data_IF_348900010941
#
_entry.id   IF_348900010941
#
_cell.length_a   1.000
_cell.length_b   1.000
_cell.length_c   1.000
_cell.angle_alpha   90.00
_cell.angle_beta   90.00
_cell.angle_gamma   90.00
#
_symmetry.space_group_name_H-M   'P 1'
#
loop_
_entity.id
_entity.type
_entity.pdbx_description
1 polymer ?
#
# COMPACT_ATOMS: atom_id res chain seq x y z
N UNK A 1 5.71 41.19 -38.86
CA UNK A 1 5.23 40.79 -37.43
C UNK A 1 5.28 39.19 -37.78
N UNK A 2 6.09 39.27 -36.99
CA UNK A 2 6.32 37.22 -36.89
C UNK A 2 4.97 36.68 -36.36
N UNK A 3 4.13 36.00 -37.65
CA UNK A 3 3.40 35.41 -37.20
C UNK A 3 3.20 34.44 -36.09
N UNK A 4 2.91 34.79 -34.71
CA UNK A 4 2.50 34.17 -33.57
C UNK A 4 3.22 33.02 -33.12
N UNK A 5 4.46 33.79 -31.97
CA UNK A 5 5.49 32.85 -31.44
C UNK A 5 4.86 31.60 -30.55
N UNK A 6 5.52 30.35 -30.64
CA UNK A 6 4.81 29.40 -30.12
C UNK A 6 4.75 29.80 -28.67
N UNK A 7 3.81 29.37 -28.06
CA UNK A 7 3.46 29.17 -27.02
C UNK A 7 3.88 27.67 -26.25
N UNK A 8 5.11 28.14 -25.70
CA UNK A 8 6.22 26.93 -25.13
C UNK A 8 6.24 26.49 -23.35
N UNK A 9 5.41 27.35 -22.90
CA UNK A 9 4.49 26.92 -21.38
C UNK A 9 3.37 27.99 -20.57
N UNK A 10 3.36 27.50 -20.26
CA UNK A 10 2.06 27.87 -19.30
C UNK A 10 2.29 29.17 -18.72
N UNK A 11 3.13 29.83 -18.32
CA UNK A 11 3.92 31.09 -17.97
C UNK A 11 3.99 32.12 -19.01
N UNK A 12 4.50 31.47 -20.07
CA UNK A 12 4.69 31.66 -21.13
C UNK A 12 3.34 32.54 -21.74
N UNK A 13 1.79 31.64 -21.65
CA UNK A 13 1.09 31.60 -21.91
C UNK A 13 0.03 33.00 -21.40
N UNK A 14 0.86 33.11 -19.77
CA UNK A 14 -0.20 34.04 -18.81
C UNK A 14 0.44 35.50 -19.33
N UNK A 15 1.36 35.45 -20.03
CA UNK A 15 2.14 36.94 -20.41
C UNK A 15 1.77 37.44 -21.69
N UNK A 16 0.80 36.72 -22.54
CA UNK A 16 0.17 36.90 -23.43
C UNK A 16 -0.95 37.64 -24.10
N UNK A 17 -1.18 38.59 -24.65
CA UNK A 17 -2.33 39.70 -25.51
C UNK A 17 -3.54 38.72 -24.81
N UNK A 18 -4.55 38.96 -25.11
CA UNK A 18 -5.67 38.42 -25.10
C UNK A 18 -6.43 38.25 -26.57
N UNK A 19 -5.43 39.06 -27.53
CA UNK A 19 -5.79 38.48 -28.94
C UNK A 19 -4.99 37.41 -29.37
N UNK A 20 -4.12 36.91 -29.15
CA UNK A 20 -3.19 36.40 -29.22
C UNK A 20 -3.50 35.11 -28.88
N UNK A 21 -4.23 35.05 -27.48
CA UNK A 21 -4.64 33.83 -26.65
C UNK A 21 -5.69 33.20 -27.29
N UNK A 22 -6.60 33.87 -28.05
CA UNK A 22 -7.95 33.44 -29.18
C UNK A 22 -7.45 32.82 -29.95
N UNK A 23 -6.16 33.34 -30.91
CA UNK A 23 -5.69 32.81 -31.87
C UNK A 23 -5.20 31.68 -31.49
N UNK A 24 -4.14 31.42 -30.53
CA UNK A 24 -3.81 30.18 -30.32
C UNK A 24 -5.13 28.97 -30.05
N UNK A 25 -5.82 29.55 -29.37
CA UNK A 25 -7.49 28.37 -29.52
C UNK A 25 -7.68 27.92 -31.02
N UNK A 26 -7.38 28.59 -31.89
CA UNK A 26 -7.88 28.36 -32.95
C UNK A 26 -7.14 27.27 -33.86
N UNK A 27 -5.84 27.70 -33.74
CA UNK A 27 -4.60 27.32 -34.81
C UNK A 27 -3.43 26.75 -34.25
N UNK A 28 -3.32 26.53 -32.41
CA UNK A 28 -2.53 26.19 -31.80
C UNK A 28 -2.30 24.50 -31.39
N UNK A 29 -1.63 23.80 -31.41
CA UNK A 29 -1.81 22.77 -30.56
C UNK A 29 -2.15 22.44 -29.37
N UNK A 30 -2.60 20.97 -29.39
CA UNK A 30 -3.40 21.14 -28.03
C UNK A 30 -3.27 21.18 -26.94
N UNK A 31 -2.32 20.97 -26.64
CA UNK A 31 -1.27 21.48 -25.37
C UNK A 31 -0.90 23.51 -25.31
N UNK A 32 -1.26 23.80 -26.94
CA UNK A 32 -0.85 25.29 -26.64
C UNK A 32 -2.24 25.78 -26.16
N UNK A 33 -3.12 25.37 -26.75
CA UNK A 33 -4.71 25.23 -26.83
C UNK A 33 -5.06 25.38 -25.15
N UNK A 34 -4.62 24.15 -24.79
CA UNK A 34 -4.76 24.20 -23.44
C UNK A 34 -4.20 24.93 -22.34
N UNK A 35 -2.81 25.25 -22.65
CA UNK A 35 -2.48 26.48 -21.59
C UNK A 35 -2.98 27.74 -22.19
N UNK A 36 -3.69 28.21 -23.47
CA UNK A 36 -3.86 29.81 -23.84
C UNK A 36 -5.43 29.80 -23.60
N UNK A 37 -6.41 28.15 -22.83
CA UNK A 37 -7.87 28.25 -22.32
C UNK A 37 -7.59 28.55 -20.33
N UNK A 38 -6.71 27.96 -20.18
CA UNK A 38 -6.11 28.16 -18.54
C UNK A 38 -6.09 29.76 -18.41
N UNK A 39 -5.20 30.69 -19.41
CA UNK A 39 -4.30 31.68 -19.02
C UNK A 39 -5.88 32.48 -19.63
N UNK A 40 -6.65 32.49 -20.19
CA UNK A 40 -7.71 32.92 -20.87
C UNK A 40 -8.80 33.10 -19.06
N UNK A 41 -9.27 31.79 -19.00
CA UNK A 41 -10.13 31.42 -17.59
C UNK A 41 -10.02 32.49 -16.38
N UNK A 42 -8.49 32.15 -16.08
CA UNK A 42 -7.67 32.75 -14.59
C UNK A 42 -7.89 34.63 -15.17
N UNK A 43 -8.00 35.12 -16.25
CA UNK A 43 -7.93 36.28 -16.32
C UNK A 43 -9.19 36.96 -16.72
N UNK A 44 -10.30 36.07 -17.40
CA UNK A 44 -11.84 36.41 -18.01
C UNK A 44 -12.68 36.76 -16.99
N UNK A 45 -13.00 36.51 -15.57
CA UNK A 45 -13.61 36.45 -14.32
C UNK A 45 -15.04 36.14 -15.48
N UNK A 46 -16.81 36.78 -15.65
CA UNK A 46 -17.38 36.07 -15.68
C UNK A 46 -17.75 36.15 -17.78
N UNK A 47 -16.65 36.79 -18.00
CA UNK A 47 -16.60 36.91 -19.81
C UNK A 47 -16.03 35.33 -19.99
N UNK A 48 -15.30 34.38 -19.18
CA UNK A 48 -15.10 32.88 -19.41
C UNK A 48 -15.80 31.90 -20.27
N UNK A 49 -17.27 32.14 -20.01
CA UNK A 49 -18.55 31.70 -20.54
C UNK A 49 -18.30 31.42 -21.87
N UNK A 50 -18.02 32.53 -22.55
CA UNK A 50 -18.36 32.93 -23.90
C UNK A 50 -17.23 31.84 -24.64
N UNK A 51 -15.73 31.77 -23.98
CA UNK A 51 -14.56 31.26 -24.05
C UNK A 51 -14.88 29.75 -24.23
N UNK A 52 -15.63 29.18 -23.03
CA UNK A 52 -15.65 27.50 -22.88
C UNK A 52 -16.90 27.36 -23.91
N UNK A 53 -17.85 28.17 -24.68
CA UNK A 53 -18.63 27.63 -25.29
C UNK A 53 -18.04 27.65 -26.37
N UNK A 54 -17.08 27.69 -27.03
CA UNK A 54 -16.50 27.48 -28.15
C UNK A 54 -15.21 26.68 -27.88
N UNK A 55 -14.39 26.11 -27.14
CA UNK A 55 -14.16 25.24 -26.42
C UNK A 55 -14.94 24.11 -26.48
N UNK A 56 -15.96 24.02 -26.03
CA UNK A 56 -16.64 22.78 -26.07
C UNK A 56 -17.48 21.88 -27.00
N UNK A 57 -16.84 23.06 -28.44
CA UNK A 57 -16.86 22.43 -30.10
C UNK A 57 -15.21 21.89 -30.49
N UNK A 58 -14.35 22.26 -29.47
CA UNK A 58 -13.28 21.65 -29.66
C UNK A 58 -13.00 20.02 -30.32
N UNK A 59 -12.52 19.51 -31.09
CA UNK A 59 -12.24 18.53 -31.88
C UNK A 59 -11.59 17.29 -30.39
N UNK A 60 -10.43 18.02 -30.11
CA UNK A 60 -9.54 17.32 -29.34
C UNK A 60 -9.85 16.69 -27.85
N UNK A 61 -10.30 15.28 -27.36
CA UNK A 61 -10.94 15.25 -26.14
C UNK A 61 -10.10 16.04 -24.93
N UNK A 62 -8.84 15.35 -25.02
CA UNK A 62 -7.87 15.99 -24.06
C UNK A 62 -7.89 17.50 -23.33
N UNK A 63 -8.38 18.37 -24.44
CA UNK A 63 -8.57 20.07 -24.30
C UNK A 63 -9.92 20.13 -23.97
N UNK A 64 -10.72 19.25 -24.04
CA UNK A 64 -12.35 18.91 -23.64
C UNK A 64 -12.25 18.91 -22.30
N UNK A 65 -11.62 18.09 -21.99
CA UNK A 65 -11.84 16.76 -20.80
C UNK A 65 -10.88 18.28 -19.45
N UNK A 66 -9.76 18.73 -20.12
CA UNK A 66 -9.35 20.17 -18.80
C UNK A 66 -10.45 21.30 -18.53
N UNK A 67 -10.81 21.38 -20.13
CA UNK A 67 -12.07 22.33 -19.92
C UNK A 67 -13.09 21.98 -18.57
N UNK A 68 -13.62 20.87 -18.36
CA UNK A 68 -14.63 20.24 -17.60
C UNK A 68 -13.73 20.55 -16.12
N UNK A 69 -12.77 20.24 -16.21
CA UNK A 69 -11.56 20.98 -15.11
C UNK A 69 -11.90 22.48 -14.75
N UNK A 70 -11.48 22.99 -15.22
CA UNK A 70 -11.89 24.63 -15.34
C UNK A 70 -13.08 24.99 -15.19
N UNK A 71 -14.65 24.40 -15.60
CA UNK A 71 -15.30 24.42 -15.56
C UNK A 71 -16.25 24.62 -13.57
N UNK A 72 -15.59 23.26 -13.70
CA UNK A 72 -15.49 22.97 -12.02
C UNK A 72 -15.07 24.21 -10.65
N UNK A 73 -13.84 24.51 -11.34
CA UNK A 73 -12.97 25.21 -10.17
C UNK A 73 -13.63 26.54 -10.14
N UNK A 74 -14.55 27.00 -11.43
CA UNK A 74 -15.09 28.22 -11.52
C UNK A 74 -16.32 28.15 -11.23
N UNK A 75 -16.81 27.04 -10.54
CA UNK A 75 -18.64 26.73 -10.31
C UNK A 75 -19.58 27.56 -11.40
N UNK A 76 -18.82 27.19 -13.30
CA UNK A 76 -19.49 26.96 -14.17
C UNK A 76 -20.27 25.32 -14.51
N UNK A 77 -21.67 25.31 -13.44
CA UNK A 77 -22.47 23.94 -13.42
C UNK A 77 -22.93 23.88 -14.62
N UNK A 78 -23.60 24.55 -15.64
CA UNK A 78 -24.46 24.26 -16.94
C UNK A 78 -23.91 22.94 -17.75
N UNK A 79 -22.70 24.22 -17.95
CA UNK A 79 -21.61 24.02 -19.38
C UNK A 79 -20.86 22.16 -18.56
N UNK A 80 -20.60 22.39 -17.65
CA UNK A 80 -19.94 21.56 -17.00
C UNK A 80 -20.88 20.04 -16.81
N UNK A 81 -22.33 19.80 -16.56
CA UNK A 81 -23.56 19.18 -16.80
C UNK A 81 -23.84 18.51 -18.43
N UNK A 82 -23.43 19.88 -19.34
CA UNK A 82 -23.84 19.73 -20.96
C UNK A 82 -22.44 18.75 -20.77
N UNK A 83 -21.52 18.75 -20.68
CA UNK A 83 -20.40 18.17 -21.43
C UNK A 83 -20.26 16.71 -20.44
N UNK A 84 -20.71 16.52 -19.28
CA UNK A 84 -21.33 15.36 -18.80
C UNK A 84 -22.06 14.30 -19.66
N UNK A 85 -23.48 15.49 -19.80
CA UNK A 85 -24.25 14.36 -20.69
C UNK A 85 -24.10 14.33 -21.74
N UNK A 86 -23.48 14.99 -23.07
CA UNK A 86 -23.63 15.05 -24.17
C UNK A 86 -22.13 15.14 -24.91
N UNK A 87 -21.39 15.07 -24.46
CA UNK A 87 -19.59 15.50 -25.11
C UNK A 87 -19.62 13.76 -25.43
N UNK A 88 -19.59 13.94 -27.26
CA UNK A 88 -19.29 12.53 -28.57
C UNK A 88 -17.86 11.79 -27.25
N UNK A 89 -16.95 11.99 -26.82
CA UNK A 89 -16.06 11.34 -25.80
C UNK A 89 -16.28 10.89 -24.75
N UNK A 90 -16.09 9.36 -24.67
CA UNK A 90 -16.79 8.86 -23.05
C UNK A 90 -15.83 9.48 -21.91
N UNK A 91 -14.27 9.65 -22.17
CA UNK A 91 -13.19 10.21 -21.05
C UNK A 91 -13.79 11.60 -21.04
N UNK A 92 -14.47 12.40 -21.60
CA UNK A 92 -14.60 13.53 -21.23
C UNK A 92 -16.03 13.50 -19.89
N UNK A 93 -17.05 13.20 -20.39
CA UNK A 93 -18.19 12.35 -20.00
C UNK A 93 -17.86 12.16 -18.66
N UNK A 94 -16.97 11.17 -18.39
CA UNK A 94 -16.19 10.17 -17.28
C UNK A 94 -15.99 11.27 -16.32
N UNK A 95 -14.73 12.65 -16.52
CA UNK A 95 -14.30 13.31 -15.45
C UNK A 95 -14.80 14.34 -15.46
N UNK A 96 -15.88 15.01 -16.41
CA UNK A 96 -17.28 15.86 -16.41
C UNK A 96 -18.02 15.48 -15.06
N UNK A 97 -18.60 14.36 -15.49
CA UNK A 97 -19.58 13.51 -14.10
C UNK A 97 -18.97 13.18 -12.63
N UNK A 98 -17.54 12.64 -12.77
CA UNK A 98 -16.74 12.69 -11.44
C UNK A 98 -16.46 14.25 -10.57
N UNK A 99 -16.29 15.27 -11.68
CA UNK A 99 -16.06 16.43 -11.39
C UNK A 99 -18.05 17.03 -10.88
N UNK A 100 -18.95 16.70 -11.39
CA UNK A 100 -20.61 17.60 -11.32
C UNK A 100 -20.55 16.80 -9.78
N UNK A 101 -20.46 15.25 -9.68
CA UNK A 101 -20.36 14.55 -8.37
C UNK A 101 -20.03 14.90 -6.82
N UNK A 102 -18.86 15.25 -7.26
CA UNK A 102 -17.91 16.61 -6.06
C UNK A 102 -18.39 17.99 -5.86
N UNK A 103 -19.09 18.50 -7.03
CA UNK A 103 -20.05 19.66 -6.50
C UNK A 103 -21.13 19.50 -6.09
N UNK A 104 -21.75 17.98 -6.24
CA UNK A 104 -23.28 18.13 -5.50
C UNK A 104 -22.82 17.53 -4.35
N UNK A 105 -21.87 16.79 -3.77
CA UNK A 105 -21.40 16.72 -2.65
C UNK A 105 -20.93 17.92 -1.82
N UNK A 106 -20.11 19.15 -2.37
CA UNK A 106 -19.93 20.15 -1.86
C UNK A 106 -21.72 21.23 -1.87
N UNK A 107 -22.79 20.56 -2.48
CA UNK A 107 -24.12 21.27 -2.68
C UNK A 107 -24.18 22.48 -3.53
N UNK A 108 -23.15 22.02 -4.34
CA UNK A 108 -22.94 23.53 -5.42
C UNK A 108 -23.82 23.07 -6.88
N UNK A 109 -24.42 21.60 -7.17
CA UNK A 109 -25.08 21.34 -7.80
C UNK A 109 -26.05 20.71 -7.52
N UNK A 110 -26.99 20.55 -8.45
CA UNK A 110 -28.32 19.58 -8.48
C UNK A 110 -27.88 18.55 -7.77
N UNK A 111 -28.44 17.84 -7.15
CA UNK A 111 -28.55 16.26 -7.11
C UNK A 111 -29.10 15.37 -8.01
N UNK A 112 -29.56 16.04 -9.00
CA UNK A 112 -30.70 15.22 -9.93
C UNK A 112 -29.53 14.79 -11.26
N UNK A 113 -28.75 15.39 -11.34
CA UNK A 113 -27.62 15.21 -12.44
C UNK A 113 -26.86 14.07 -12.19
N UNK A 114 -26.63 13.81 -10.64
CA UNK A 114 -25.38 12.66 -10.71
C UNK A 114 -27.01 11.44 -10.40
N UNK A 115 -27.79 11.68 -10.32
CA UNK A 115 -29.03 10.52 -10.16
C UNK A 115 -29.06 10.17 -11.74
N UNK A 116 -29.38 10.96 -12.51
CA UNK A 116 -29.25 10.47 -13.89
C UNK A 116 -27.60 9.86 -14.21
N UNK A 117 -26.66 10.26 -13.73
CA UNK A 117 -25.49 9.73 -13.98
C UNK A 117 -25.33 8.58 -13.54
N UNK A 118 -26.24 8.19 -12.16
CA UNK A 118 -26.41 6.01 -11.79
C UNK A 118 -27.40 5.24 -12.72
N UNK A 119 -27.52 5.94 -14.11
CA UNK A 119 -28.44 4.91 -14.86
C UNK A 119 -28.11 4.94 -16.26
N UNK A 120 -26.61 5.82 -16.40
CA UNK A 120 -26.12 5.79 -17.58
C UNK A 120 -25.06 4.05 -17.69
N UNK A 121 -24.09 4.12 -19.08
CA UNK A 121 -23.31 2.76 -19.45
C UNK A 121 -22.33 3.12 -17.82
N UNK A 122 -22.04 1.57 -17.69
CA UNK A 122 -20.87 1.00 -16.71
C UNK A 122 -19.80 2.82 -16.39
N UNK A 123 -18.84 3.21 -17.60
CA UNK A 123 -18.12 3.52 -17.13
C UNK A 123 -18.46 5.26 -16.50
N UNK A 124 -19.52 5.69 -16.83
CA UNK A 124 -20.00 6.69 -16.11
C UNK A 124 -20.57 6.56 -14.60
N UNK A 125 -20.64 5.06 -14.15
CA UNK A 125 -21.58 4.58 -13.10
C UNK A 125 -20.32 4.56 -12.04
N UNK A 126 -19.34 4.23 -13.18
CA UNK A 126 -17.53 4.30 -12.10
C UNK A 126 -17.17 5.41 -11.80
N UNK A 127 -17.37 6.36 -13.08
CA UNK A 127 -16.38 7.75 -12.94
C UNK A 127 -17.36 8.33 -11.74
N UNK A 128 -18.74 8.02 -10.93
CA UNK A 128 -19.32 8.54 -10.15
C UNK A 128 -19.36 8.26 -9.40
N UNK A 129 -19.19 6.93 -8.89
CA UNK A 129 -18.62 6.04 -7.39
C UNK A 129 -17.21 6.56 -7.19
N UNK A 130 -16.38 6.79 -8.12
CA UNK A 130 -14.98 7.26 -7.90
C UNK A 130 -15.19 8.46 -7.51
N UNK A 131 -16.16 9.51 -7.14
CA UNK A 131 -16.13 10.52 -6.97
C UNK A 131 -16.48 10.24 -5.40
N UNK A 132 -17.23 9.70 -5.08
CA UNK A 132 -17.91 9.84 -3.59
C UNK A 132 -16.91 9.14 -2.44
N UNK A 133 -17.25 9.91 -1.71
CA UNK A 133 -15.68 9.97 -0.30
C UNK A 133 -16.70 9.95 1.23
N UNK A 134 -16.07 10.18 2.21
CA UNK A 134 -16.22 11.02 3.35
C UNK A 134 -17.65 12.55 2.87
N UNK A 135 -18.24 12.03 3.96
CA UNK A 135 -19.49 13.07 4.28
C UNK A 135 -20.52 13.26 2.81
N UNK A 136 -20.51 12.35 2.17
CA UNK A 136 -21.27 11.74 0.36
C UNK A 136 -22.62 12.24 1.18
N UNK A 137 -23.73 12.94 0.43
CA UNK A 137 -24.84 12.46 1.32
C UNK A 137 -25.85 11.21 0.84
N UNK A 138 -26.64 11.18 1.72
CA UNK A 138 -27.47 10.06 2.16
C UNK A 138 -27.88 9.21 0.52
N UNK A 139 -28.38 9.94 -0.43
CA UNK A 139 -28.81 9.39 -1.80
C UNK A 139 -27.34 9.53 -2.52
N UNK A 140 -26.49 9.73 -2.56
CA UNK A 140 -25.41 9.33 -3.45
C UNK A 140 -24.78 7.31 -2.21
N UNK A 141 -25.25 7.44 -0.68
CA UNK A 141 -25.21 6.38 -0.19
C UNK A 141 -26.20 5.65 -0.72
N UNK A 142 -27.19 5.66 -1.03
CA UNK A 142 -28.24 5.18 -1.60
C UNK A 142 -27.74 4.63 -3.09
N UNK A 143 -27.50 5.22 -3.74
CA UNK A 143 -27.08 4.77 -5.16
C UNK A 143 -25.57 4.07 -5.10
N UNK A 144 -25.05 4.40 -4.22
CA UNK A 144 -23.40 3.43 -4.17
C UNK A 144 -24.36 1.92 -3.25
N UNK A 145 -25.53 1.72 -2.18
CA UNK A 145 -25.90 0.76 -2.29
C UNK A 145 -26.78 0.04 -3.19
N UNK A 146 -26.98 0.81 -3.85
CA UNK A 146 -27.92 -0.14 -5.08
C UNK A 146 -26.72 -0.73 -6.09
N UNK A 147 -25.90 0.02 -6.61
CA UNK A 147 -25.30 -0.44 -7.57
C UNK A 147 -24.13 -1.75 -6.99
N UNK A 148 -23.77 -1.56 -5.56
CA UNK A 148 -23.44 -2.96 -5.14
C UNK A 148 -24.45 -3.73 -5.37
N UNK A 149 -25.13 -4.19 -5.13
CA UNK A 149 -26.41 -4.68 -5.17
C UNK A 149 -26.75 -5.33 -6.44
N UNK A 150 -27.23 -4.50 -7.51
CA UNK A 150 -27.93 -4.66 -8.85
C UNK A 150 -26.55 -4.37 -9.82
N UNK A 151 -25.20 -3.66 -9.59
CA UNK A 151 -24.47 -3.21 -10.77
C UNK A 151 -23.55 -3.93 -11.53
N UNK A 152 -23.17 -4.04 -12.51
CA UNK A 152 -22.12 -5.16 -13.07
C UNK A 152 -21.03 -5.32 -11.97
N UNK A 153 -20.13 -6.29 -12.54
CA UNK A 153 -19.13 -6.53 -11.51
C UNK A 153 -18.18 -5.42 -11.17
N UNK A 154 -17.76 -4.54 -12.50
CA UNK A 154 -16.77 -3.46 -12.27
C UNK A 154 -17.79 -2.54 -11.44
N UNK A 155 -18.49 -2.25 -11.66
CA UNK A 155 -19.41 -0.97 -11.33
C UNK A 155 -19.60 -1.59 -9.61
N UNK A 156 -20.53 -2.81 -9.23
CA UNK A 156 -20.08 -3.22 -7.95
C UNK A 156 -19.02 -2.92 -7.14
N UNK A 157 -17.77 -3.64 -7.87
CA UNK A 157 -16.48 -2.72 -7.34
C UNK A 157 -15.80 -1.61 -6.77
N UNK A 158 -17.07 -0.61 -7.61
CA UNK A 158 -16.17 0.46 -7.24
C UNK A 158 -17.48 1.00 -6.15
N UNK A 159 -18.68 0.72 -6.38
CA UNK A 159 -19.74 0.75 -5.21
C UNK A 159 -18.82 0.37 -3.80
N UNK A 160 -18.29 -0.70 -3.79
CA UNK A 160 -17.98 -1.17 -3.04
C UNK A 160 -16.26 -0.36 -2.33
N UNK A 161 -15.40 0.01 -2.82
CA UNK A 161 -14.65 1.24 -2.35
C UNK A 161 -15.73 2.53 -2.28
N UNK A 162 -16.43 2.65 -2.89
CA UNK A 162 -17.07 4.33 -2.40
C UNK A 162 -17.93 4.06 -0.95
N UNK A 163 -18.09 3.18 -0.47
CA UNK A 163 -18.69 2.62 0.68
C UNK A 163 -17.40 2.55 1.80
N UNK A 164 -16.40 1.96 1.55
CA UNK A 164 -15.22 1.84 2.30
C UNK A 164 -15.12 3.62 2.44
N UNK A 165 -14.72 4.08 1.62
CA UNK A 165 -14.26 5.54 1.26
C UNK A 165 -15.05 6.35 2.19
N UNK A 166 -16.84 6.19 2.46
CA UNK A 166 -17.51 6.70 3.63
C UNK A 166 -17.35 6.34 4.86
N UNK A 167 -16.62 5.16 4.85
CA UNK A 167 -17.01 4.59 6.39
C UNK A 167 -17.92 5.05 7.82
N UNK A 168 -19.01 4.53 7.14
CA UNK A 168 -20.05 4.61 8.51
C UNK A 168 -20.47 3.40 8.70
N UNK A 169 -20.54 2.89 10.09
CA UNK A 169 -20.94 1.68 10.19
C UNK A 169 -21.86 0.85 9.38
N UNK A 170 -22.82 1.26 8.72
CA UNK A 170 -23.87 1.37 7.66
C UNK A 170 -22.94 0.29 6.41
N UNK A 171 -22.74 2.30 5.90
CA UNK A 171 -21.61 1.27 4.63
C UNK A 171 -20.89 0.23 4.39
N UNK A 172 -19.95 -0.09 6.19
CA UNK A 172 -18.69 -0.99 6.44
C UNK A 172 -19.29 -2.28 6.30
N UNK A 173 -20.82 -2.55 7.42
CA UNK A 173 -21.45 -3.27 7.10
C UNK A 173 -22.17 -4.00 5.57
N UNK A 174 -22.80 -3.06 4.69
CA UNK A 174 -23.27 -3.70 3.40
C UNK A 174 -21.71 -4.18 2.74
N UNK A 175 -20.40 -2.99 2.59
CA UNK A 175 -19.26 -3.49 1.77
C UNK A 175 -18.71 -4.93 2.64
N UNK A 176 -18.65 -5.42 3.70
CA UNK A 176 -18.47 -6.37 4.10
C UNK A 176 -19.25 -7.45 3.66
N UNK A 177 -20.70 -7.38 4.24
CA UNK A 177 -21.81 -8.23 3.69
C UNK A 177 -21.26 -8.93 1.73
N UNK A 178 -21.50 -7.89 0.84
CA UNK A 178 -21.45 -7.96 -0.03
C UNK A 178 -19.86 -8.79 -0.64
N UNK A 179 -18.90 -8.29 0.19
CA UNK A 179 -17.41 -8.58 -0.43
C UNK A 179 -17.68 -10.82 0.45
N UNK A 180 -18.42 -10.68 1.30
CA UNK A 180 -18.04 -11.95 2.06
C UNK A 180 -19.08 -13.33 1.50
N UNK A 181 -19.88 -12.46 0.28
CA UNK A 181 -20.37 -13.50 -0.39
C UNK A 181 -19.77 -13.55 -2.07
N UNK A 182 -18.92 -12.52 -2.33
CA UNK A 182 -17.71 -13.44 -3.33
C UNK A 182 -16.75 -14.53 -3.33
N UNK A 183 -16.94 -15.48 -4.24
CA UNK A 183 -16.17 -16.66 -4.15
C UNK A 183 -14.56 -16.11 -4.60
N UNK A 184 -14.39 -15.44 -5.00
CA UNK A 184 -13.03 -14.68 -5.52
C UNK A 184 -12.93 -13.17 -5.14
N UNK A 185 -12.06 -12.85 -3.47
CA UNK A 185 -12.39 -11.36 -2.77
C UNK A 185 -11.05 -11.03 -3.22
N UNK A 186 -10.18 -11.38 -4.38
CA UNK A 186 -8.86 -10.94 -4.55
C UNK A 186 -8.80 -9.12 -5.08
N UNK A 187 -9.50 -9.14 -5.64
CA UNK A 187 -9.78 -7.40 -6.37
C UNK A 187 -10.54 -6.54 -5.30
N UNK A 188 -11.60 -7.41 -4.43
CA UNK A 188 -11.82 -6.12 -2.99
C UNK A 188 -10.90 -6.12 -2.20
N UNK A 189 -10.42 -7.25 -2.09
CA UNK A 189 -8.84 -7.24 -0.81
C UNK A 189 -7.99 -5.97 -1.50
N UNK A 190 -8.00 -5.81 -2.77
CA UNK A 190 -7.06 -4.55 -3.67
C UNK A 190 -7.72 -3.12 -3.14
N UNK A 191 -8.39 -3.24 -3.59
CA UNK A 191 -9.42 -2.09 -2.94
C UNK A 191 -9.32 -1.62 -1.98
N UNK A 192 -9.63 -2.37 -0.74
CA UNK A 192 -9.98 -2.31 0.61
C UNK A 192 -8.65 -1.48 1.12
N UNK A 193 -7.48 -1.91 0.82
CA UNK A 193 -6.29 -2.21 1.18
C UNK A 193 -5.86 -0.54 1.15
N UNK A 194 -6.48 0.11 0.00
CA UNK A 194 -6.13 1.55 -0.57
C UNK A 194 -6.89 3.02 0.40
N UNK A 195 -8.04 2.33 0.56
CA UNK A 195 -8.66 3.19 1.47
C UNK A 195 -9.18 2.81 3.03
N UNK A 196 -9.23 1.61 3.39
CA UNK A 196 -8.78 0.96 4.79
C UNK A 196 -8.26 0.20 5.31
N UNK A 197 -7.94 0.50 6.59
CA UNK A 197 -7.12 -0.32 7.70
C UNK A 197 -6.83 -1.81 7.04
N UNK A 198 -5.93 -2.20 7.54
CA UNK A 198 -5.72 -4.07 6.84
C UNK A 198 -6.57 -4.67 8.03
N UNK A 199 -6.12 -4.23 9.68
CA UNK A 199 -7.17 -4.58 10.90
C UNK A 199 -8.06 -5.32 10.46
N UNK A 200 -8.63 -3.90 9.31
CA UNK A 200 -10.21 -4.14 9.57
C UNK A 200 -10.65 -5.32 9.06
N UNK A 201 -9.90 -5.32 7.99
CA UNK A 201 -10.20 -6.84 6.66
C UNK A 201 -9.66 -7.78 7.67
N UNK A 202 -8.82 -7.78 7.97
CA UNK A 202 -8.60 -9.30 8.89
C UNK A 202 -9.51 -9.49 10.06
N UNK A 203 -10.27 -8.59 10.65
CA UNK A 203 -11.38 -8.63 11.97
C UNK A 203 -12.62 -9.46 10.99
N UNK A 204 -12.60 -9.20 9.82
CA UNK A 204 -13.74 -9.39 9.33
C UNK A 204 -13.81 -10.96 8.17
N UNK A 205 -12.22 -10.89 8.13
CA UNK A 205 -12.13 -12.56 7.50
C UNK A 205 -11.55 -13.88 8.99
N UNK A 206 -11.33 -12.93 9.65
CA UNK A 206 -10.83 -13.87 11.16
C UNK A 206 -12.11 -15.18 11.16
N UNK A 207 -13.37 -15.05 11.16
CA UNK A 207 -14.00 -16.35 11.33
C UNK A 207 -14.27 -16.90 10.03
N UNK A 208 -13.46 -17.00 9.17
CA UNK A 208 -13.89 -17.42 7.52
C UNK A 208 -13.05 -18.14 7.69
N UNK A 209 -13.84 -19.14 6.50
CA UNK A 209 -12.79 -20.31 5.71
C UNK A 209 -11.16 -20.08 5.35
N UNK A 210 -10.74 -21.35 5.89
CA UNK A 210 -9.13 -20.99 5.99
C UNK A 210 -8.81 -20.80 4.05
N UNK A 211 -9.88 -21.03 3.05
CA UNK A 211 -9.26 -20.52 1.84
C UNK A 211 -9.54 -19.08 1.23
N UNK A 212 -10.46 -18.72 2.26
CA UNK A 212 -10.65 -17.47 1.91
C UNK A 212 -9.70 -16.31 2.56
N UNK A 213 -9.11 -16.80 4.18
CA UNK A 213 -8.50 -16.07 5.19
C UNK A 213 -6.79 -16.50 4.14
N UNK A 214 -6.59 -17.46 3.13
CA UNK A 214 -5.57 -17.15 2.55
C UNK A 214 -5.29 -16.64 1.31
N UNK A 215 -6.62 -16.54 0.78
CA UNK A 215 -6.91 -15.48 -0.38
C UNK A 215 -6.82 -13.99 0.00
N UNK A 216 -7.32 -13.65 1.42
CA UNK A 216 -6.82 -12.58 1.76
C UNK A 216 -5.16 -11.99 2.00
N UNK A 217 -4.87 -13.48 2.92
CA UNK A 217 -3.14 -12.89 3.19
C UNK A 217 -2.50 -12.90 1.71
N UNK A 218 -2.62 -13.70 0.53
CA UNK A 218 -2.04 -13.37 -0.46
C UNK A 218 -2.03 -12.27 -1.01
N UNK A 219 -3.28 -11.19 -0.80
CA UNK A 219 -3.26 -10.01 -1.25
C UNK A 219 -2.85 -8.96 -0.61
N UNK A 220 -2.32 -8.77 0.80
CA UNK A 220 -1.41 -8.32 1.84
C UNK A 220 -0.43 -7.80 1.34
N UNK A 221 0.48 -6.87 1.06
CA UNK A 221 1.84 -6.08 0.64
C UNK A 221 2.24 -5.90 2.29
N UNK A 222 3.18 -6.85 3.18
CA UNK A 222 3.82 -5.74 4.38
C UNK A 222 2.95 -6.03 5.06
N UNK A 223 1.60 -7.02 5.51
CA UNK A 223 1.18 -6.60 6.54
C UNK A 223 1.46 -6.72 8.22
N UNK A 224 0.84 -5.74 8.99
CA UNK A 224 1.40 -6.03 10.36
C UNK A 224 1.25 -7.44 10.66
N UNK A 225 1.93 -7.93 11.79
CA UNK A 225 1.81 -9.11 12.56
C UNK A 225 0.35 -9.29 12.84
N UNK A 226 -0.05 -8.27 13.85
CA UNK A 226 -1.78 -8.25 14.57
C UNK A 226 -3.03 -9.06 13.03
N UNK A 227 -2.66 -8.80 11.96
CA UNK A 227 -3.59 -8.51 11.07
C UNK A 227 -3.67 -10.18 10.64
N UNK A 228 -2.04 -10.40 10.67
CA UNK A 228 -1.52 -12.01 10.10
C UNK A 228 -2.22 -12.90 10.93
N UNK A 229 -1.85 -13.02 12.17
CA UNK A 229 -2.61 -13.27 13.50
C UNK A 229 -4.22 -13.76 13.51
N UNK A 230 -4.68 -12.66 13.19
CA UNK A 230 -6.30 -12.98 13.11
C UNK A 230 -6.35 -13.38 11.83
N UNK A 231 -5.51 -13.77 10.64
CA UNK A 231 -6.08 -14.10 9.75
C UNK A 231 -5.74 -15.79 9.47
N UNK A 232 -4.56 -15.97 10.12
CA UNK A 232 -3.79 -17.44 10.53
C UNK A 232 -5.01 -17.85 11.48
N UNK A 233 -5.24 -17.58 12.87
CA UNK A 233 -5.60 -18.15 13.66
C UNK A 233 -5.13 -19.19 14.28
N UNK A 234 -5.77 -20.46 14.68
CA UNK A 234 -5.21 -21.57 15.08
C UNK A 234 -4.63 -22.26 13.60
N UNK A 235 -4.97 -21.88 12.77
CA UNK A 235 -4.48 -22.73 11.16
C UNK A 235 -2.99 -22.66 11.18
N UNK A 236 -2.43 -24.51 11.18
CA UNK A 236 -1.06 -24.44 11.34
C UNK A 236 -0.29 -24.10 9.71
N UNK A 237 -1.48 -24.83 8.89
CA UNK A 237 -0.95 -24.71 7.36
C UNK A 237 -1.04 -23.19 6.64
N UNK A 238 -1.59 -22.38 7.65
CA UNK A 238 -1.90 -20.88 7.38
C UNK A 238 -0.23 -20.40 7.24
N UNK A 239 -0.17 -20.49 8.80
CA UNK A 239 1.38 -20.31 9.16
C UNK A 239 2.60 -20.68 8.74
N UNK A 240 2.26 -22.16 7.82
CA UNK A 240 3.47 -22.59 7.36
C UNK A 240 3.63 -22.22 6.10
N UNK A 241 2.13 -21.63 5.49
CA UNK A 241 2.50 -21.02 4.01
C UNK A 241 2.86 -19.18 4.34
N UNK A 242 2.72 -18.98 5.38
CA UNK A 242 3.46 -17.73 5.80
C UNK A 242 4.98 -17.33 6.04
N UNK A 243 5.32 -18.71 6.07
CA UNK A 243 6.89 -18.63 7.17
C UNK A 243 7.91 -18.22 6.11
N UNK A 244 7.10 -18.57 4.82
CA UNK A 244 7.71 -18.04 3.38
C UNK A 244 7.93 -17.09 2.45
N UNK A 245 6.96 -16.07 3.16
CA UNK A 245 6.78 -14.67 3.24
C UNK A 245 7.51 -13.66 3.34
N UNK A 246 8.91 -12.77 3.10
CA UNK A 246 9.70 -12.11 3.47
C UNK A 246 9.01 -10.93 4.25
N UNK A 247 8.11 -10.38 3.53
CA UNK A 247 7.38 -9.43 3.50
C UNK A 247 6.54 -9.20 5.08
N UNK A 248 6.51 -10.33 5.38
CA UNK A 248 5.49 -10.50 6.95
C UNK A 248 6.52 -10.87 8.18
N UNK A 249 6.48 -9.73 8.85
CA UNK A 249 7.35 -10.03 9.91
C UNK A 249 6.43 -10.99 11.23
N UNK A 250 7.44 -12.22 11.15
CA UNK A 250 6.48 -13.45 12.32
C UNK A 250 7.60 -12.98 13.69
N UNK A 251 6.71 -12.87 14.73
CA UNK A 251 7.08 -12.61 15.52
C UNK A 251 8.17 -13.75 16.56
N UNK A 252 9.57 -13.74 16.88
CA UNK A 252 10.25 -14.68 17.34
C UNK A 252 9.74 -15.73 17.98
N UNK A 253 8.43 -15.13 19.32
CA UNK A 253 7.75 -16.03 20.11
C UNK A 253 7.01 -17.39 19.25
N UNK A 254 6.52 -16.42 18.22
CA UNK A 254 5.39 -17.18 17.85
C UNK A 254 6.00 -18.62 16.83
N UNK A 255 6.98 -17.94 16.21
CA UNK A 255 8.24 -18.72 15.65
C UNK A 255 8.68 -19.90 16.29
N UNK A 256 9.39 -19.40 17.78
CA UNK A 256 9.81 -20.68 18.60
C UNK A 256 8.62 -21.60 18.72
N UNK A 257 7.66 -20.77 19.19
CA UNK A 257 6.33 -21.73 19.88
C UNK A 257 5.76 -23.09 18.87
N UNK A 258 6.31 -22.59 16.90
CA UNK A 258 5.35 -23.37 16.19
C UNK A 258 6.93 -23.87 16.28
N UNK A 259 8.68 -24.15 16.47
CA UNK A 259 9.37 -25.09 16.34
C UNK A 259 8.80 -26.27 18.13
N UNK A 260 8.67 -25.60 18.90
CA UNK A 260 8.88 -26.78 19.85
C UNK A 260 7.24 -27.32 19.25
N UNK A 261 6.46 -26.67 18.97
CA UNK A 261 5.06 -27.65 18.15
C UNK A 261 5.29 -28.93 16.40
N UNK A 262 6.57 -28.67 16.59
CA UNK A 262 6.66 -29.70 15.35
C UNK A 262 7.10 -28.99 13.58
N UNK A 263 6.57 -27.35 14.02
CA UNK A 263 6.66 -27.08 12.59
C UNK A 263 8.27 -26.30 12.48
N UNK A 264 9.18 -27.05 11.77
CA UNK A 264 10.55 -26.89 12.06
C UNK A 264 10.63 -26.01 10.59
N UNK A 265 10.79 -26.53 8.91
CA UNK A 265 11.23 -26.45 8.65
C UNK A 265 10.90 -24.84 7.68
N UNK A 266 11.83 -23.93 7.62
CA UNK A 266 11.58 -22.43 7.28
C UNK A 266 11.23 -22.12 8.31
N UNK A 267 10.97 -22.23 9.70
CA UNK A 267 10.35 -21.25 11.21
C UNK A 267 11.97 -21.80 11.66
N UNK A 268 12.85 -22.44 11.89
CA UNK A 268 13.87 -22.75 12.15
C UNK A 268 15.15 -21.61 11.63
N UNK A 269 15.13 -21.44 10.26
CA UNK A 269 16.13 -20.81 9.28
C UNK A 269 15.67 -18.99 9.85
N UNK A 270 14.31 -18.87 9.89
CA UNK A 270 13.70 -17.66 9.93
C UNK A 270 13.91 -17.41 11.27
N UNK A 271 13.80 -18.06 12.40
CA UNK A 271 14.32 -17.52 13.83
C UNK A 271 15.54 -17.64 13.76
N UNK A 272 16.69 -18.76 13.27
CA UNK A 272 18.02 -18.19 13.57
C UNK A 272 18.51 -16.87 12.62
N UNK A 273 18.30 -16.59 11.84
CA UNK A 273 18.50 -15.48 11.02
C UNK A 273 17.77 -14.05 11.75
N UNK A 274 16.43 -13.76 12.57
CA UNK A 274 15.96 -13.16 13.74
C UNK A 274 17.41 -12.74 14.81
N UNK A 275 17.47 -13.90 15.19
CA UNK A 275 18.51 -13.85 16.52
C UNK A 275 19.52 -13.77 16.10
N UNK A 276 19.94 -14.13 14.55
CA UNK A 276 21.83 -13.43 14.53
C UNK A 276 21.40 -12.33 14.19
N UNK A 277 20.65 -11.15 13.67
CA UNK A 277 20.33 -10.09 13.32
C UNK A 277 20.30 -9.59 14.52
N UNK A 278 19.47 -9.60 15.27
CA UNK A 278 19.38 -9.24 16.91
C UNK A 278 20.43 -9.44 17.72
N UNK A 279 20.94 -10.12 17.84
CA UNK A 279 23.04 -10.28 18.46
C UNK A 279 23.63 -9.68 17.65
N UNK A 280 23.40 -9.32 16.14
CA UNK A 280 24.15 -8.11 15.73
C UNK A 280 24.16 -6.75 15.80
N UNK A 281 22.95 -6.61 15.74
CA UNK A 281 22.37 -5.05 16.19
C UNK A 281 22.82 -4.62 17.77
N UNK A 282 23.17 -5.69 19.03
CA UNK A 282 23.08 -5.26 20.62
C UNK A 282 24.78 -5.44 20.46
N UNK A 283 25.48 -5.95 19.20
CA UNK A 283 26.80 -5.40 18.96
C UNK A 283 27.46 -4.22 18.75
N UNK A 284 26.43 -4.20 17.53
CA UNK A 284 26.66 -2.93 17.11
C UNK A 284 26.28 -1.56 18.06
N UNK A 285 25.62 -1.68 18.98
CA UNK A 285 25.15 -0.45 19.47
C UNK A 285 25.99 -0.70 20.94
N UNK A 286 26.49 -1.64 21.09
CA UNK A 286 27.48 -1.75 21.96
C UNK A 286 28.69 -1.22 21.83
N UNK A 287 29.41 -0.95 20.15
CA UNK A 287 30.48 -0.27 19.63
C UNK A 287 29.97 1.13 19.42
N UNK A 288 29.13 1.66 19.16
CA UNK A 288 28.91 3.03 19.20
C UNK A 288 28.70 3.64 20.10
N UNK A 289 28.05 2.81 21.45
CA UNK A 289 28.20 3.80 22.36
C UNK A 289 29.62 3.80 23.23
N UNK A 290 30.44 3.00 23.12
CA UNK A 290 31.96 2.77 23.19
C UNK A 290 31.97 3.85 22.68
N UNK A 291 32.15 4.28 21.29
CA UNK A 291 32.86 5.07 20.13
C UNK A 291 31.82 6.31 20.31
N UNK A 292 31.04 6.72 20.88
CA UNK A 292 30.47 7.66 21.95
C UNK A 292 31.05 8.23 23.16
N UNK A 293 31.55 7.24 23.70
CA UNK A 293 31.78 7.92 25.34
C UNK A 293 33.37 7.49 24.84
N UNK A 294 34.19 7.80 23.93
CA UNK A 294 35.56 7.47 24.14
C UNK A 294 36.38 8.40 23.20
N UNK A 295 35.27 8.85 22.06
CA UNK A 295 35.44 9.37 20.54
C UNK A 295 36.27 8.17 20.09
N UNK A 296 36.20 8.46 18.26
CA UNK A 296 36.70 7.61 17.51
C UNK A 296 37.19 8.45 15.97
N UNK A 297 37.91 8.36 15.92
CA UNK A 297 38.90 9.21 14.06
C UNK A 297 37.48 8.34 12.90
N UNK A 298 37.87 9.35 12.08
CA UNK A 298 36.97 9.34 10.80
C UNK A 298 36.88 8.16 10.15
N UNK A 299 38.14 7.40 10.23
CA UNK A 299 37.53 5.91 10.01
C UNK A 299 37.06 4.73 10.74
N UNK A 300 37.32 5.02 11.96
CA UNK A 300 36.10 4.10 12.90
C UNK A 300 34.45 4.51 12.54
N UNK A 301 34.61 5.73 12.13
CA UNK A 301 33.28 6.26 12.24
C UNK A 301 32.76 5.36 11.06
N UNK A 302 33.11 5.52 9.83
CA UNK A 302 33.42 4.96 8.57
C UNK A 302 32.55 3.25 8.63
N UNK A 303 33.47 2.58 9.41
CA UNK A 303 33.49 1.78 9.78
C UNK A 303 32.09 1.09 10.51
N UNK A 304 31.76 1.93 11.35
CA UNK A 304 30.27 1.57 12.24
C UNK A 304 29.32 2.52 11.34
N UNK A 305 29.13 3.13 10.30
CA UNK A 305 28.16 3.40 9.61
C UNK A 305 27.90 2.42 8.42
N UNK A 306 28.52 2.06 8.14
CA UNK A 306 29.22 0.76 6.59
C UNK A 306 28.18 -0.34 7.74
N UNK A 307 28.54 -0.90 8.80
CA UNK A 307 28.11 -1.93 9.73
C UNK A 307 26.46 -1.63 9.85
N UNK A 308 26.36 -0.30 10.25
CA UNK A 308 24.96 -0.11 10.38
C UNK A 308 24.13 0.09 8.88
N UNK A 309 24.48 0.44 7.85
CA UNK A 309 24.18 0.07 6.62
C UNK A 309 23.82 -1.82 6.28
N UNK A 310 24.72 -2.29 6.36
CA UNK A 310 24.81 -3.24 6.55
C UNK A 310 23.55 -4.39 7.53
N UNK A 311 23.72 -4.02 8.57
CA UNK A 311 22.59 -4.22 9.35
C UNK A 311 21.01 -3.82 9.03
N UNK A 312 20.85 -2.73 8.75
CA UNK A 312 19.65 -2.37 8.28
C UNK A 312 19.71 -3.13 6.98
N UNK A 313 20.15 -3.30 6.11
CA UNK A 313 19.94 -4.06 4.59
C UNK A 313 19.41 -5.65 5.27
N UNK A 314 19.91 -6.07 6.00
CA UNK A 314 19.88 -7.56 6.53
C UNK A 314 18.50 -7.45 7.52
N UNK A 315 18.00 -6.42 7.59
CA UNK A 315 16.68 -6.31 7.96
C UNK A 315 15.56 -5.99 7.49
N UNK A 316 15.62 -5.46 5.88
CA UNK A 316 15.19 -4.88 5.17
C UNK A 316 14.19 -3.98 5.62
N UNK A 317 15.09 -3.04 6.09
CA UNK A 317 13.67 -1.50 6.94
C UNK A 317 14.19 -0.90 5.43
N UNK A 318 12.79 -0.59 5.23
CA UNK A 318 11.96 0.63 4.21
C UNK A 318 12.90 2.13 4.40
N UNK A 319 13.71 2.53 3.78
CA UNK A 319 13.84 4.05 4.27
C UNK A 319 14.82 3.94 4.67
N UNK A 320 15.89 3.08 4.99
CA UNK A 320 16.96 3.17 5.84
C UNK A 320 18.04 3.66 5.57
N UNK A 321 18.17 3.33 3.80
CA UNK A 321 19.45 4.09 3.36
C UNK A 321 19.24 5.60 3.35
N UNK A 322 18.25 6.04 3.04
CA UNK A 322 17.77 7.66 3.30
C UNK A 322 18.25 8.25 4.66
N UNK A 323 17.65 7.65 6.19
CA UNK A 323 17.98 7.43 7.33
C UNK A 323 19.67 7.86 7.51
N UNK A 324 20.22 6.63 6.86
CA UNK A 324 21.23 6.58 6.91
C UNK A 324 22.34 7.74 6.04
N UNK A 325 22.27 8.30 5.02
CA UNK A 325 22.49 9.21 4.32
C UNK A 325 22.34 10.48 4.97
N UNK A 326 21.33 10.55 5.44
CA UNK A 326 20.99 12.17 6.10
C UNK A 326 22.00 12.08 7.69
N UNK A 327 21.99 10.92 7.98
CA UNK A 327 23.40 10.82 9.40
C UNK A 327 24.52 10.90 8.47
N UNK A 328 25.06 10.90 7.51
CA UNK A 328 26.62 10.87 7.10
C UNK A 328 26.61 12.49 6.84
N UNK A 329 26.19 13.05 6.67
CA UNK A 329 26.19 14.60 6.52
C UNK A 329 26.55 15.44 7.78
N UNK A 330 26.20 14.86 8.92
CA UNK A 330 25.88 15.56 10.27
C UNK A 330 27.27 15.67 10.65
N UNK A 331 27.37 16.21 11.81
CA UNK A 331 28.52 16.49 12.59
C UNK A 331 28.60 15.18 13.27
N UNK A 332 29.65 14.77 13.67
CA UNK A 332 30.28 13.53 13.98
C UNK A 332 30.20 13.10 15.03
N UNK A 333 29.77 13.55 16.30
CA UNK A 333 29.02 13.24 17.30
C UNK A 333 27.86 12.60 17.17
N UNK A 334 26.40 13.64 16.22
CA UNK A 334 25.74 14.18 16.32
C UNK A 334 25.16 12.37 14.84
N UNK A 335 26.33 11.80 14.34
CA UNK A 335 26.05 11.02 13.57
C UNK A 335 25.74 9.36 14.23
N UNK A 336 27.03 9.33 14.72
CA UNK A 336 27.21 8.15 16.44
C UNK A 336 25.80 8.33 16.89
N UNK A 337 25.08 8.98 17.21
CA UNK A 337 24.20 9.78 18.57
C UNK A 337 23.06 8.79 17.75
N UNK A 338 22.69 9.57 16.36
CA UNK A 338 21.53 9.35 15.29
C UNK A 338 21.59 7.80 15.15
N UNK A 339 23.20 7.38 14.43
CA UNK A 339 22.86 5.92 14.50
C UNK A 339 22.52 5.04 15.26
N UNK A 340 22.74 5.56 16.60
CA UNK A 340 22.55 4.52 17.63
C UNK A 340 21.18 4.39 18.08
N UNK A 341 20.62 5.60 17.61
CA UNK A 341 18.93 5.68 18.00
C UNK A 341 18.24 5.17 16.66
N UNK A 342 18.60 5.01 15.37
CA UNK A 342 18.43 4.06 14.44
C UNK A 342 18.44 2.80 14.63
N UNK A 343 19.52 2.44 14.98
CA UNK A 343 20.20 0.68 15.74
C UNK A 343 19.15 0.37 17.18
N UNK A 344 18.90 1.15 17.85
CA UNK A 344 17.68 1.13 18.64
C UNK A 344 16.26 0.76 18.72
N UNK A 345 15.83 1.69 17.42
CA UNK A 345 14.63 1.28 16.54
C UNK A 345 14.53 0.36 15.82
N UNK A 346 15.71 -0.45 15.02
CA UNK A 346 15.49 -1.01 14.19
C UNK A 346 15.71 -2.71 15.08
N UNK A 347 16.29 -2.36 16.23
CA UNK A 347 16.00 -3.24 16.90
C UNK A 347 14.66 -3.98 17.87
N UNK A 348 14.60 -2.88 17.96
CA UNK A 348 12.95 -2.99 18.34
C UNK A 348 12.02 -3.66 17.51
N UNK A 349 12.10 -3.69 16.32
CA UNK A 349 11.58 -4.53 15.12
C UNK A 349 11.84 -5.85 15.71
N UNK A 350 13.29 -6.27 15.82
CA UNK A 350 13.59 -7.95 15.32
C UNK A 350 14.01 -8.39 16.53
N UNK A 351 14.07 -7.31 17.68
CA UNK A 351 14.53 -8.58 19.00
C UNK A 351 13.57 -9.40 19.46
N UNK A 352 14.45 -10.23 19.88
CA UNK A 352 13.47 -11.13 20.61
C UNK A 352 12.97 -10.37 21.65
N UNK A 353 11.79 -10.64 21.88
CA UNK A 353 11.27 -9.47 23.08
C UNK A 353 11.31 -10.37 24.27
N UNK A 354 11.69 -9.48 25.10
CA UNK A 354 11.41 -9.93 26.86
C UNK A 354 10.20 -11.44 26.88
N UNK A 355 9.63 -11.26 26.21
CA UNK A 355 8.58 -12.58 25.85
C UNK A 355 9.39 -13.98 25.55
N UNK A 356 10.18 -13.69 24.67
CA UNK A 356 10.81 -15.06 24.24
C UNK A 356 11.93 -15.66 25.48
N UNK A 357 12.13 -14.25 25.91
CA UNK A 357 13.25 -15.21 27.21
C UNK A 357 12.49 -16.30 28.09
N UNK A 358 11.21 -16.25 28.42
CA UNK A 358 10.31 -17.56 29.39
C UNK A 358 10.48 -19.08 28.72
N UNK A 359 10.58 -18.83 27.03
CA UNK A 359 10.76 -19.90 26.12
C UNK A 359 11.72 -20.32 25.81
N UNK A 360 13.08 -19.58 25.96
CA UNK A 360 14.49 -20.33 25.33
C UNK A 360 14.30 -21.29 25.87
N UNK A 361 14.73 -21.92 27.65
CA UNK A 361 15.26 -22.88 27.95
C UNK A 361 14.31 -23.91 27.17
N UNK A 362 12.89 -23.95 26.65
CA UNK A 362 11.79 -24.90 26.42
C UNK A 362 12.37 -25.22 24.93
N UNK A 363 12.66 -24.28 23.80
CA UNK A 363 13.29 -24.32 22.77
C UNK A 363 14.39 -24.78 22.77
N UNK A 364 15.14 -24.61 23.47
CA UNK A 364 16.65 -25.38 23.54
C UNK A 364 16.56 -26.98 23.88
N UNK A 365 15.86 -27.00 24.64
CA UNK A 365 15.77 -28.22 25.08
C UNK A 365 15.08 -29.31 24.02
N UNK A 366 14.07 -28.43 23.39
CA UNK A 366 13.50 -29.01 22.14
C UNK A 366 14.46 -29.58 21.04
N UNK A 367 15.21 -28.65 20.70
CA UNK A 367 16.23 -28.65 19.59
C UNK A 367 17.26 -30.06 19.75
N UNK A 368 17.60 -29.92 21.59
CA UNK A 368 18.88 -30.45 21.95
C UNK A 368 18.02 -31.86 21.82
N UNK A 369 16.58 -32.74 22.10
CA UNK A 369 16.24 -33.54 22.00
C UNK A 369 15.86 -34.55 20.86
N UNK A 370 15.44 -33.25 19.84
CA UNK A 370 15.58 -33.41 18.93
C UNK A 370 16.57 -33.72 18.01
N UNK A 371 17.56 -33.09 18.06
CA UNK A 371 19.08 -33.26 17.42
C UNK A 371 19.41 -34.57 17.87
N UNK A 372 19.15 -34.99 19.36
CA UNK A 372 19.67 -36.48 19.70
C UNK A 372 18.71 -37.49 19.30
N UNK A 373 17.39 -37.37 18.08
CA UNK A 373 16.77 -38.45 18.23
C UNK A 373 17.05 -38.60 16.55
N UNK A 374 17.59 -37.73 15.61
CA UNK A 374 18.06 -37.32 14.66
C UNK A 374 19.50 -38.35 14.39
N UNK A 375 20.30 -37.87 15.31
CA UNK A 375 21.71 -38.43 15.58
C UNK A 375 21.55 -39.97 15.77
N UNK A 376 20.04 -40.40 16.68
CA UNK A 376 20.07 -42.05 16.51
C UNK A 376 19.49 -42.54 15.32
N UNK A 377 19.43 -42.23 14.12
CA UNK A 377 18.54 -42.52 13.02
C UNK A 377 17.25 -42.54 13.45
N UNK A 378 16.66 -42.10 14.32
CA UNK A 378 14.97 -42.10 14.79
C UNK A 378 14.94 -41.03 13.52
N UNK A 379 13.92 -41.56 12.77
CA UNK A 379 13.84 -40.53 10.73
C UNK A 379 12.84 -39.50 11.23
N UNK A 380 12.72 -38.36 10.64
CA UNK A 380 12.09 -37.52 10.96
C UNK A 380 10.74 -37.86 11.36
N UNK A 381 9.81 -37.58 12.27
CA UNK A 381 8.66 -38.28 12.61
C UNK A 381 7.70 -38.10 11.18
N UNK A 382 6.89 -39.10 11.25
CA UNK A 382 5.98 -38.99 9.40
C UNK A 382 4.78 -37.80 9.99
N UNK A 383 5.14 -38.11 11.28
CA UNK A 383 3.58 -36.16 11.16
C UNK A 383 4.32 -34.85 10.36
N UNK A 384 5.49 -34.72 10.22
CA UNK A 384 5.95 -33.51 9.73
C UNK A 384 4.94 -33.89 8.08
N UNK A 385 3.78 -33.63 8.89
CA UNK A 385 2.68 -32.59 7.07
C UNK A 385 3.46 -32.17 6.11
N UNK A 386 3.26 -32.95 5.05
CA UNK A 386 3.91 -32.46 3.74
C UNK A 386 3.15 -31.66 3.34
N UNK A 387 3.70 -30.14 4.17
CA UNK A 387 3.22 -28.72 3.64
C UNK A 387 3.40 -29.03 2.11
N UNK A 388 2.39 -28.65 1.45
CA UNK A 388 2.75 -28.22 -0.25
C UNK A 388 3.51 -26.92 0.19
N UNK A 389 4.48 -27.38 -1.07
CA UNK A 389 5.75 -26.17 -0.90
C UNK A 389 5.14 -25.40 -2.10
N UNK A 390 4.91 -24.02 -1.57
CA UNK A 390 4.46 -22.99 -2.54
C UNK A 390 5.60 -22.34 -3.92
N UNK A 391 5.12 -22.86 -4.99
CA UNK A 391 6.22 -22.41 -5.89
C UNK A 391 7.45 -23.39 -6.26
N UNK A 392 7.17 -24.73 -5.98
CA UNK A 392 8.53 -25.30 -6.37
C UNK A 392 8.29 -26.12 -7.97
N UNK A 393 8.18 -25.54 -8.65
CA UNK A 393 8.70 -25.79 -10.47
C UNK A 393 9.86 -26.21 -10.36
N UNK A 394 10.68 -27.17 -10.32
CA UNK A 394 11.25 -28.34 -11.02
C UNK A 394 12.92 -28.12 -10.56
N UNK A 395 13.33 -27.54 -9.65
CA UNK A 395 14.46 -27.75 -9.16
C UNK A 395 15.05 -28.69 -7.95
N UNK A 396 15.42 -29.65 -8.46
CA UNK A 396 16.06 -31.17 -7.34
C UNK A 396 16.17 -30.47 -6.31
N UNK A 397 15.57 -30.71 -5.09
CA UNK A 397 15.53 -29.85 -4.00
C UNK A 397 16.92 -30.84 -3.44
N UNK A 398 18.00 -29.42 -3.06
CA UNK A 398 18.64 -29.80 -2.26
C UNK A 398 18.50 -30.53 -0.72
N UNK A 399 18.89 -31.63 -0.75
CA UNK A 399 18.29 -32.19 0.67
C UNK A 399 18.08 -31.15 1.90
N UNK A 400 17.15 -30.92 2.69
CA UNK A 400 17.60 -29.52 3.84
C UNK A 400 17.56 -31.05 5.22
N UNK A 401 18.94 -30.48 5.16
CA UNK A 401 19.93 -30.76 6.57
C UNK A 401 19.31 -30.32 8.00
N UNK A 402 18.35 -30.76 8.12
CA UNK A 402 17.65 -30.29 9.75
C UNK A 402 18.66 -30.41 10.74
N UNK A 403 19.26 -31.38 10.86
CA UNK A 403 20.57 -31.35 12.13
C UNK A 403 21.39 -30.69 12.02
N UNK A 404 21.98 -29.96 11.06
CA UNK A 404 22.86 -29.09 10.58
C UNK A 404 22.10 -27.26 10.96
N UNK A 405 20.82 -27.03 10.51
CA UNK A 405 19.62 -26.16 11.16
C UNK A 405 19.76 -25.77 12.47
N UNK A 406 19.07 -26.67 13.46
CA UNK A 406 19.24 -26.93 14.70
C UNK A 406 20.27 -26.65 15.59
N UNK A 407 21.64 -26.94 14.82
CA UNK A 407 22.58 -26.72 15.69
C UNK A 407 23.11 -24.94 15.25
N UNK A 408 22.48 -24.89 14.08
CA UNK A 408 22.95 -23.19 13.74
C UNK A 408 21.93 -22.67 15.00
N UNK A 409 20.68 -22.69 15.01
CA UNK A 409 19.59 -22.17 15.96
C UNK A 409 20.32 -22.07 17.48
N UNK A 410 20.58 -23.27 18.25
CA UNK A 410 21.55 -23.60 19.46
C UNK A 410 22.49 -22.46 19.58
N UNK A 411 23.36 -22.67 18.45
CA UNK A 411 24.59 -21.61 18.12
C UNK A 411 23.71 -20.15 18.85
N UNK A 412 22.58 -19.63 17.99
CA UNK A 412 22.42 -18.62 17.90
C UNK A 412 21.51 -18.24 19.25
N UNK A 413 20.84 -19.11 19.61
CA UNK A 413 20.76 -19.35 21.06
C UNK A 413 21.87 -18.85 22.02
N UNK A 414 22.51 -19.40 22.32
CA UNK A 414 24.11 -19.34 22.78
C UNK A 414 24.52 -18.05 23.10
N UNK A 415 24.68 -17.24 21.60
CA UNK A 415 24.90 -15.76 21.49
C UNK A 415 23.97 -14.89 22.37
N UNK A 416 22.78 -15.36 22.96
CA UNK A 416 21.86 -14.15 23.20
C UNK A 416 21.59 -14.57 24.60
N UNK A 417 22.49 -15.17 25.33
CA UNK A 417 22.21 -15.45 26.84
C UNK A 417 23.80 -14.99 27.24
#
# INVERSE_FOLDING_TARGET
>A
MEPGGDITSFEHALGLEHAVLQQTLEQGRPEQRVWAIWALALRAGEAAVGAATRVAREPDAGVRRTLAVMLAGRGNTELLVALARHDPALVVRETAVQLATRLVVGGALDPAVVVEAATREPAIQIAMLGAVGPGAPGFLVAIALEQLATGRADVQLEAFEALLRIDTPATRDAACTWMLQQRDVSAACDRWVRVAPVDALAEVFATRSPKQRAQVLDRLQSPPWSAVERLIGDDRAQLAAVVWRPDIRIPARVLATAITRGLHRGFVERLTTQLASAADGRQLRTELRTAVAHGIDASGQRKLAERGRRYADSLEIAGAAEVLDELADMHPVEQLLGLEHAVVRWLALVDAPPELIPLLPLLRRHCEDHLARLERGVGPSRHYLALPQPGARGEPEARWDEAARLRELLTALDRLG
#
